data_IF_717885042805
#
_entry.id   IF_717885042805
#
_cell.length_a   1.000
_cell.length_b   1.000
_cell.length_c   1.000
_cell.angle_alpha   90.00
_cell.angle_beta   90.00
_cell.angle_gamma   90.00
#
_symmetry.space_group_name_H-M   'P 1'
#
loop_
_entity.id
_entity.type
_entity.pdbx_description
1 polymer ?
#
# COMPACT_ATOMS: atom_id res chain seq x y z
N UNK A 1 22.23 0.78 33.80
CA UNK A 1 21.57 -0.04 32.31
C UNK A 1 20.79 0.21 31.94
N UNK A 2 19.95 1.49 31.22
CA UNK A 2 18.91 1.64 30.70
C UNK A 2 18.74 1.01 29.36
N UNK A 3 17.80 0.12 28.93
CA UNK A 3 17.71 -0.23 27.88
C UNK A 3 16.76 0.66 26.78
N UNK A 4 17.34 0.94 26.40
CA UNK A 4 16.83 2.13 24.32
C UNK A 4 15.57 1.09 24.30
N UNK A 5 14.49 1.93 24.67
CA UNK A 5 12.76 1.76 23.99
C UNK A 5 13.42 1.75 22.29
N UNK A 6 13.61 0.70 21.71
CA UNK A 6 13.37 0.80 20.51
C UNK A 6 11.59 1.60 20.06
N UNK A 7 11.85 2.66 19.55
CA UNK A 7 10.40 3.39 19.46
C UNK A 7 10.27 2.09 17.83
N UNK A 8 9.02 1.23 17.99
CA UNK A 8 8.70 0.60 17.05
C UNK A 8 7.87 2.19 16.45
N UNK A 9 8.28 2.29 15.42
CA UNK A 9 7.66 3.17 14.01
C UNK A 9 6.14 2.79 13.42
N UNK A 10 5.10 2.58 14.51
CA UNK A 10 4.36 1.96 13.77
C UNK A 10 3.82 2.87 12.97
N UNK A 11 3.86 2.10 11.92
CA UNK A 11 3.48 2.89 10.39
C UNK A 11 2.08 2.88 10.31
N UNK A 12 1.47 4.28 11.19
CA UNK A 12 -0.10 4.35 10.55
C UNK A 12 -0.32 4.67 9.08
N UNK A 13 -0.90 4.00 8.93
CA UNK A 13 -1.72 4.29 7.16
C UNK A 13 -2.95 4.99 7.10
N UNK A 14 -2.94 6.30 6.68
CA UNK A 14 -3.70 7.39 6.46
C UNK A 14 -4.92 6.63 5.03
N UNK A 15 -6.04 6.45 5.64
CA UNK A 15 -7.27 5.90 4.53
C UNK A 15 -7.51 7.02 4.26
N UNK A 16 -7.61 7.45 2.96
CA UNK A 16 -8.08 8.56 2.50
C UNK A 16 -9.86 8.21 2.31
N UNK A 17 -10.97 9.15 2.39
CA UNK A 17 -12.18 8.84 2.36
C UNK A 17 -12.59 8.50 0.47
N UNK A 18 -11.52 8.71 -0.56
CA UNK A 18 -11.99 8.21 -1.90
C UNK A 18 -11.27 7.01 -1.72
N UNK A 19 -9.98 6.42 -1.28
CA UNK A 19 -9.67 4.72 -1.38
C UNK A 19 -10.88 4.22 -0.29
N UNK A 20 -10.81 4.91 0.72
CA UNK A 20 -12.32 3.73 1.36
C UNK A 20 -13.12 3.81 0.78
N UNK A 21 -13.71 4.60 -0.32
CA UNK A 21 -15.12 4.39 -1.20
C UNK A 21 -14.82 3.30 -1.91
N UNK A 22 -13.77 2.82 -2.61
CA UNK A 22 -13.18 2.14 -3.42
C UNK A 22 -13.41 0.49 -3.19
N UNK A 23 -14.20 0.45 -1.97
CA UNK A 23 -14.50 -1.03 -2.01
C UNK A 23 -13.11 -1.82 -2.58
N UNK A 24 -12.28 -2.14 -1.55
CA UNK A 24 -10.66 -2.73 -1.88
C UNK A 24 -11.30 -4.22 -1.30
N UNK A 25 -10.91 -5.35 -1.79
CA UNK A 25 -10.72 -6.35 -0.63
C UNK A 25 -9.64 -6.57 0.14
N UNK A 26 -9.58 -7.37 0.86
CA UNK A 26 -8.09 -7.11 2.01
C UNK A 26 -6.71 -7.47 1.53
N UNK A 27 -7.14 -7.51 -0.18
CA UNK A 27 -5.47 -8.33 -0.79
C UNK A 27 -5.56 -6.75 -2.23
N UNK A 28 -6.11 -6.24 -2.02
CA UNK A 28 -6.46 -5.37 -2.54
C UNK A 28 -5.52 -3.89 -1.95
N UNK A 29 -6.14 -4.15 -0.79
CA UNK A 29 -5.86 -3.04 0.58
C UNK A 29 -4.56 -3.08 1.05
N UNK A 30 -4.03 -4.18 0.42
CA UNK A 30 -2.83 -4.72 1.21
C UNK A 30 -1.69 -4.43 0.14
N UNK A 31 -2.04 -4.23 -1.11
CA UNK A 31 -1.17 -3.91 -2.04
C UNK A 31 -1.08 -2.29 -1.64
N UNK A 32 -2.70 -1.19 -1.75
CA UNK A 32 -2.55 -0.30 -1.31
C UNK A 32 -1.64 -0.04 -0.12
N UNK A 33 -1.63 -0.25 0.68
CA UNK A 33 -0.68 -0.52 2.17
C UNK A 33 0.87 -0.30 1.89
N UNK A 34 1.03 -1.20 1.27
CA UNK A 34 2.89 -1.53 0.72
C UNK A 34 2.98 -0.50 -0.44
N UNK A 35 2.24 0.08 -1.18
CA UNK A 35 2.60 0.94 -2.12
C UNK A 35 2.62 2.60 -1.36
N UNK A 36 1.74 2.57 -0.42
CA UNK A 36 1.44 4.13 0.66
C UNK A 36 2.51 3.80 1.53
N UNK A 37 3.44 2.92 1.64
CA UNK A 37 4.57 2.73 2.87
C UNK A 37 6.12 3.36 1.73
N UNK A 38 6.10 3.05 0.79
CA UNK A 38 7.08 2.20 -0.16
C UNK A 38 7.43 3.83 -0.71
N UNK A 39 6.54 4.85 -0.32
CA UNK A 39 6.91 6.08 -0.80
C UNK A 39 7.71 7.08 -0.25
N UNK A 40 8.09 6.75 0.65
CA UNK A 40 9.08 7.66 1.57
C UNK A 40 10.48 7.49 1.78
N UNK A 41 11.13 7.30 -0.05
CA UNK A 41 12.31 8.16 -0.43
C UNK A 41 13.23 6.48 -0.90
N UNK A 42 12.83 5.10 -1.02
CA UNK A 42 12.94 4.20 -1.97
C UNK A 42 12.38 4.34 -3.23
N UNK A 43 13.42 3.10 -4.26
CA UNK A 43 13.14 2.78 -5.47
C UNK A 43 11.84 1.91 -5.08
N UNK A 44 10.54 2.49 -5.70
CA UNK A 44 9.95 1.30 -5.76
C UNK A 44 9.47 -0.23 -6.40
N UNK A 45 9.11 -0.97 -5.57
CA UNK A 45 9.46 -2.29 -6.03
C UNK A 45 8.43 -2.71 -7.63
N UNK A 46 9.31 -4.03 -8.45
CA UNK A 46 8.52 -4.44 -9.48
C UNK A 46 7.15 -4.76 -9.69
N UNK A 47 5.71 -4.36 -10.40
CA UNK A 47 4.68 -4.43 -10.14
C UNK A 47 4.63 -6.34 -9.58
N UNK A 48 5.43 -6.84 -10.54
CA UNK A 48 5.10 -8.51 -10.70
C UNK A 48 5.91 -8.90 -8.48
N UNK A 49 6.99 -7.80 -8.32
CA UNK A 49 7.18 -8.30 -6.73
C UNK A 49 6.19 -7.78 -5.67
N UNK A 50 5.38 -6.99 -6.42
CA UNK A 50 4.40 -6.35 -5.29
C UNK A 50 3.10 -7.30 -5.29
N UNK A 51 2.78 -7.86 -6.84
CA UNK A 51 1.83 -8.76 -6.32
C UNK A 51 2.04 -10.07 -5.78
N UNK A 52 2.88 -10.70 -5.80
CA UNK A 52 3.37 -11.59 -5.38
C UNK A 52 3.52 -11.63 -3.76
N UNK A 53 3.93 -10.79 -3.00
CA UNK A 53 4.23 -10.11 -1.65
C UNK A 53 2.57 -10.03 -1.32
N UNK A 54 1.76 -9.35 -1.83
CA UNK A 54 0.32 -9.46 -1.58
C UNK A 54 -0.34 -10.34 -2.16
N UNK A 55 -0.06 -11.66 -2.84
CA UNK A 55 -1.23 -12.44 -2.96
C UNK A 55 -2.22 -12.26 -3.65
N UNK A 56 -1.64 -11.55 -4.99
CA UNK A 56 -2.53 -10.89 -6.15
C UNK A 56 -1.90 -11.84 -6.91
N UNK A 57 -2.93 -12.14 -8.42
CA UNK A 57 -2.72 -12.21 -9.72
C UNK A 57 -2.34 -10.89 -10.63
N UNK A 58 -1.25 -11.02 -10.99
CA UNK A 58 0.22 -9.61 -11.62
C UNK A 58 -1.26 -8.85 -12.29
N UNK A 59 -2.52 -9.51 -13.22
CA UNK A 59 -3.72 -8.70 -13.65
C UNK A 59 -4.72 -8.04 -13.03
N UNK A 60 -4.88 -8.43 -11.57
CA UNK A 60 -5.40 -7.62 -10.55
C UNK A 60 -4.78 -7.21 -9.67
N UNK A 61 -3.38 -7.27 -9.46
CA UNK A 61 -2.24 -5.98 -9.00
C UNK A 61 -2.47 -4.89 -9.46
N UNK A 62 -2.51 -5.33 -11.19
CA UNK A 62 -2.24 -4.08 -12.16
C UNK A 62 -3.55 -2.99 -12.12
N UNK A 63 -5.04 -4.05 -11.79
CA UNK A 63 -6.26 -3.20 -12.12
C UNK A 63 -6.64 -2.27 -10.43
N UNK A 64 -5.71 -3.35 -9.35
CA UNK A 64 -6.37 -2.21 -8.09
C UNK A 64 -4.97 -0.99 -8.50
N UNK A 65 -3.90 -1.09 -8.90
CA UNK A 65 -2.51 -0.12 -8.61
C UNK A 65 -3.48 1.02 -9.33
N UNK A 66 -4.47 0.88 -10.89
CA UNK A 66 -5.23 1.88 -11.68
C UNK A 66 -5.95 2.04 -10.97
N UNK A 67 -7.21 1.53 -10.23
CA UNK A 67 -8.38 2.07 -9.68
C UNK A 67 -7.55 3.35 -8.21
N UNK A 68 -6.14 2.56 -7.34
CA UNK A 68 -6.13 3.67 -6.31
C UNK A 68 -5.58 4.70 -6.65
N UNK A 69 -4.66 5.00 -7.75
CA UNK A 69 -4.21 5.81 -8.91
C UNK A 69 -5.16 6.94 -9.27
N UNK A 70 -6.62 6.43 -9.39
CA UNK A 70 -7.23 7.55 -9.48
C UNK A 70 -8.23 8.42 -8.84
N UNK A 71 -8.21 7.20 -8.03
CA UNK A 71 -8.90 7.43 -6.49
C UNK A 71 -7.91 8.90 -5.37
N UNK A 72 -6.50 8.94 -5.91
CA UNK A 72 -5.89 9.61 -4.99
C UNK A 72 -5.55 10.63 -5.99
N UNK A 73 -5.44 11.25 -7.85
CA UNK A 73 -5.78 12.11 -7.98
C UNK A 73 -6.38 12.81 -8.68
N UNK A 74 -7.88 12.12 -7.49
CA UNK A 74 -8.91 13.20 -7.55
C UNK A 74 -9.54 13.86 -5.94
N UNK A 75 -7.94 14.38 -5.86
CA UNK A 75 -7.35 14.75 -4.57
C UNK A 75 -7.37 16.57 -5.09
#
# INVERSE_FOLDING_TARGET
MTAAAKEENQFCLFVGRNIDNCGLDPYEFRLYARISRAGNGDAWESITNIASACRLALSRARKTLRLVNLAEITQ
#
